data_IF_100938149293
#
_entry.id   IF_100938149293
#
_cell.length_a   1.000
_cell.length_b   1.000
_cell.length_c   1.000
_cell.angle_alpha   90.00
_cell.angle_beta   90.00
_cell.angle_gamma   90.00
#
_symmetry.space_group_name_H-M   'P 1'
#
loop_
_entity.id
_entity.type
_entity.pdbx_description
1 polymer ?
#
# COMPACT_ATOMS: atom_id res chain seq x y z
N UNK A 1 -13.05 -0.54 12.30
CA UNK A 1 -13.11 0.61 12.18
C UNK A 1 -14.95 0.85 11.75
N UNK A 2 -15.56 1.48 12.22
CA UNK A 2 -17.10 1.37 11.69
C UNK A 2 -17.35 2.22 10.36
N UNK A 3 -17.12 1.29 9.13
CA UNK A 3 -18.10 1.86 7.93
C UNK A 3 -19.69 2.45 8.25
N UNK A 4 -19.42 3.80 8.45
CA UNK A 4 -21.30 4.54 8.22
C UNK A 4 -21.68 4.34 6.82
N UNK A 5 -22.48 3.07 7.49
CA UNK A 5 -23.73 3.24 6.68
C UNK A 5 -24.24 3.79 6.32
N UNK A 6 -24.17 5.30 5.92
CA UNK A 6 -25.41 5.91 5.52
C UNK A 6 -25.07 6.36 4.41
N UNK A 7 -26.63 7.38 4.19
CA UNK A 7 -26.94 7.96 2.70
C UNK A 7 -25.91 8.21 2.16
N UNK A 8 -25.14 9.31 3.04
CA UNK A 8 -23.97 10.21 2.29
C UNK A 8 -22.54 9.74 3.11
N UNK A 9 -21.75 8.47 1.91
CA UNK A 9 -20.54 7.45 2.56
C UNK A 9 -19.72 8.49 1.48
N UNK A 10 -18.78 8.81 3.02
CA UNK A 10 -18.06 9.72 2.68
C UNK A 10 -16.69 9.49 2.65
N UNK A 11 -16.34 7.91 3.14
CA UNK A 11 -15.23 6.77 2.93
C UNK A 11 -15.91 5.57 2.58
N UNK A 12 -14.93 5.23 1.16
CA UNK A 12 -15.03 3.68 0.87
C UNK A 12 -13.49 3.26 0.84
N UNK A 13 -13.73 1.68 0.83
CA UNK A 13 -12.32 0.92 1.02
C UNK A 13 -12.50 0.30 -0.63
N UNK A 14 -11.37 0.01 -1.19
CA UNK A 14 -10.90 -0.81 -2.36
C UNK A 14 -10.33 -1.91 -2.35
N UNK A 15 -9.72 -2.98 -2.93
CA UNK A 15 -8.74 -3.83 -3.05
C UNK A 15 -7.70 -3.69 -3.94
N UNK A 16 -6.56 -3.93 -4.21
CA UNK A 16 -5.39 -3.94 -5.06
C UNK A 16 -3.98 -4.09 -4.27
N UNK A 17 -3.55 -4.84 -5.59
CA UNK A 17 -1.98 -5.28 -5.09
C UNK A 17 -1.06 -4.20 -5.69
N UNK A 18 -0.75 -3.56 -5.12
CA UNK A 18 0.23 -2.23 -5.31
C UNK A 18 1.35 -2.89 -5.99
N UNK A 19 1.77 -1.93 -7.21
CA UNK A 19 2.92 -2.41 -8.49
C UNK A 19 3.88 -1.66 -7.78
N UNK A 20 4.92 -2.50 -7.14
CA UNK A 20 5.90 -2.03 -6.24
C UNK A 20 7.26 -2.32 -7.82
N UNK A 21 8.40 -1.31 -7.52
CA UNK A 21 9.07 -1.24 -8.34
C UNK A 21 10.72 -1.05 -7.88
N UNK A 22 11.37 -2.02 -7.85
CA UNK A 22 12.99 -1.54 -6.99
C UNK A 22 13.94 -1.00 -8.78
N UNK A 23 14.13 0.27 -7.76
CA UNK A 23 14.83 1.12 -9.19
C UNK A 23 16.05 0.75 -8.64
N UNK A 24 17.04 0.12 -7.76
CA UNK A 24 18.03 -0.39 -7.80
C UNK A 24 18.66 0.51 -6.73
N UNK A 25 18.16 1.15 -6.21
CA UNK A 25 18.67 2.30 -5.48
C UNK A 25 18.57 1.99 -3.69
N UNK A 26 20.00 1.48 -3.19
CA UNK A 26 20.08 0.86 -2.10
C UNK A 26 21.25 1.85 -1.19
N UNK A 27 21.10 1.71 0.20
CA UNK A 27 22.56 1.23 1.34
C UNK A 27 22.34 0.52 1.91
N UNK A 28 24.19 -0.14 1.88
CA UNK A 28 24.08 -1.32 2.70
C UNK A 28 25.11 -0.85 3.60
N UNK A 29 24.90 -0.66 4.70
CA UNK A 29 25.97 -1.26 5.79
C UNK A 29 26.21 -2.57 6.28
N UNK A 30 27.30 -2.78 6.54
CA UNK A 30 27.87 -4.52 7.16
C UNK A 30 29.05 -3.68 8.44
N UNK A 31 28.43 -3.98 9.22
CA UNK A 31 29.10 -3.99 10.83
C UNK A 31 30.09 -4.68 10.92
N UNK A 32 31.18 -4.82 10.38
CA UNK A 32 32.53 -5.57 10.19
C UNK A 32 33.29 -5.35 12.08
N UNK A 33 34.21 -6.50 12.48
CA UNK A 33 35.36 -6.44 13.43
C UNK A 33 36.31 -5.24 13.45
N UNK A 34 36.46 -5.56 12.20
CA UNK A 34 37.36 -4.65 12.11
C UNK A 34 37.24 -2.88 11.65
N UNK A 35 35.72 -2.61 11.44
CA UNK A 35 35.31 -1.54 11.24
C UNK A 35 34.12 -1.48 9.84
N UNK A 36 33.26 -0.23 9.74
CA UNK A 36 32.29 -0.50 9.29
C UNK A 36 32.43 -0.06 8.05
N UNK A 37 31.62 -1.19 7.26
CA UNK A 37 31.79 -1.25 5.75
C UNK A 37 30.27 -0.94 5.14
N UNK A 38 31.11 0.40 4.20
CA UNK A 38 29.60 0.67 3.00
C UNK A 38 30.34 0.73 2.03
N UNK A 39 28.57 -0.22 1.23
CA UNK A 39 28.33 -0.78 -0.23
C UNK A 39 26.98 0.23 -0.42
N UNK A 40 26.99 1.12 -1.18
CA UNK A 40 25.52 2.12 -2.04
C UNK A 40 25.88 2.27 -3.50
N UNK A 41 24.34 2.23 -3.61
CA UNK A 41 23.87 2.36 -5.30
C UNK A 41 24.92 3.45 -5.69
N UNK A 42 24.72 4.53 -5.03
CA UNK A 42 25.27 5.81 -5.19
C UNK A 42 26.85 6.31 -4.16
N UNK A 43 27.72 7.03 -4.69
CA UNK A 43 28.64 7.41 -3.72
C UNK A 43 28.35 8.24 -2.39
N UNK A 44 28.36 8.15 -1.32
CA UNK A 44 28.02 8.98 -0.40
C UNK A 44 28.99 10.05 -0.26
N UNK A 45 29.08 11.29 -0.57
CA UNK A 45 30.00 12.41 0.12
C UNK A 45 30.66 11.86 1.72
N UNK A 46 31.34 12.03 2.10
CA UNK A 46 32.21 11.95 3.39
C UNK A 46 32.31 10.58 3.75
N UNK A 47 31.35 9.72 3.11
CA UNK A 47 32.05 7.75 3.27
C UNK A 47 32.73 7.14 2.68
N UNK A 48 33.31 7.81 1.63
CA UNK A 48 34.23 7.35 0.86
C UNK A 48 35.20 6.64 1.18
N UNK A 49 35.69 5.46 1.93
CA UNK A 49 36.28 4.85 2.39
C UNK A 49 37.19 4.17 0.73
N UNK A 50 38.76 4.57 1.19
CA UNK A 50 39.49 4.22 0.08
C UNK A 50 39.44 2.83 -0.15
N UNK A 51 38.57 1.69 0.29
CA UNK A 51 38.63 0.36 0.19
C UNK A 51 37.05 0.18 -0.05
N UNK A 52 36.38 0.55 -1.06
CA UNK A 52 34.95 -0.04 -1.70
C UNK A 52 34.91 -1.85 -1.76
N UNK A 53 34.06 -2.42 -0.83
CA UNK A 53 33.85 -3.50 -1.05
C UNK A 53 33.45 -3.89 -2.42
N UNK A 54 34.17 -4.89 -3.39
CA UNK A 54 33.28 -5.69 -4.31
C UNK A 54 32.28 -5.96 -4.33
N UNK A 55 31.04 -5.34 -4.68
CA UNK A 55 29.87 -6.04 -4.11
C UNK A 55 28.65 -6.13 -5.63
N UNK A 56 28.45 -7.56 -6.02
CA UNK A 56 27.16 -7.84 -6.93
C UNK A 56 26.15 -7.87 -6.48
N UNK A 57 25.33 -7.19 -7.21
CA UNK A 57 23.58 -7.28 -6.96
C UNK A 57 23.16 -7.98 -8.38
N UNK A 58 22.22 -8.79 -8.11
CA UNK A 58 20.98 -9.54 -8.37
C UNK A 58 20.07 -9.49 -8.03
N UNK A 59 18.72 -9.06 -9.13
CA UNK A 59 17.42 -9.36 -9.02
C UNK A 59 16.51 -9.66 -10.11
N UNK A 60 15.29 -10.22 -9.34
CA UNK A 60 14.73 -11.06 -10.65
C UNK A 60 13.28 -11.01 -9.58
N UNK A 61 12.46 -9.99 -10.24
CA UNK A 61 10.45 -9.95 -10.13
C UNK A 61 10.04 -11.30 -10.42
N UNK A 62 9.45 -11.92 -9.72
CA UNK A 62 8.56 -12.93 -10.52
C UNK A 62 7.00 -12.54 -10.21
N UNK A 63 6.32 -12.47 -11.39
CA UNK A 63 4.68 -12.32 -11.51
C UNK A 63 4.28 -13.74 -12.16
N UNK A 64 3.66 -14.62 -11.09
CA UNK A 64 2.92 -15.85 -11.22
C UNK A 64 1.45 -15.52 -12.21
N UNK A 65 0.60 -14.19 -12.41
CA UNK A 65 -0.42 -14.20 -12.37
C UNK A 65 -0.31 -13.17 -13.81
N UNK A 66 1.03 -12.98 -14.65
CA UNK A 66 0.72 -12.46 -15.68
C UNK A 66 0.41 -10.84 -15.49
N UNK A 67 -0.16 -10.79 -14.76
CA UNK A 67 -0.77 -9.28 -14.48
C UNK A 67 0.24 -7.86 -14.35
N UNK A 68 1.21 -7.75 -14.66
CA UNK A 68 2.17 -7.17 -15.13
C UNK A 68 2.50 -6.53 -13.46
N UNK A 69 2.47 -6.45 -12.33
CA UNK A 69 2.20 -6.76 -10.93
C UNK A 69 3.01 -7.57 -10.20
N UNK A 70 4.59 -7.62 -10.09
CA UNK A 70 5.29 -8.36 -9.74
C UNK A 70 4.42 -8.96 -8.15
N UNK A 71 4.24 -10.19 -7.96
CA UNK A 71 4.53 -10.75 -6.34
C UNK A 71 5.66 -10.73 -5.20
N UNK A 72 6.46 -10.79 -6.36
CA UNK A 72 7.36 -11.49 -5.35
C UNK A 72 9.25 -10.45 -6.44
N UNK A 73 10.02 -10.24 -5.46
CA UNK A 73 11.02 -9.56 -5.57
C UNK A 73 12.29 -10.38 -4.71
N UNK A 74 13.02 -11.19 -5.70
CA UNK A 74 14.19 -11.83 -5.12
C UNK A 74 15.46 -10.76 -5.26
N UNK A 75 16.06 -10.41 -4.50
CA UNK A 75 16.89 -9.67 -4.03
C UNK A 75 18.71 -10.40 -3.59
N UNK A 76 19.41 -10.19 -4.21
CA UNK A 76 20.72 -10.96 -4.19
C UNK A 76 22.25 -10.09 -3.98
N UNK A 77 22.33 -10.03 -2.59
CA UNK A 77 23.67 -8.75 -2.75
C UNK A 77 25.22 -10.18 -2.20
N UNK A 78 25.96 -10.12 -2.88
CA UNK A 78 27.35 -10.76 -2.71
C UNK A 78 28.45 -9.48 -1.87
N UNK A 79 29.14 -9.43 -1.30
CA UNK A 79 30.18 -8.44 -1.03
C UNK A 79 31.26 -9.57 -0.29
N UNK A 80 32.05 -8.70 -1.03
CA UNK A 80 33.66 -9.38 -0.76
C UNK A 80 33.99 -8.94 0.22
N UNK A 81 33.51 -9.16 1.46
CA UNK A 81 33.99 -8.68 2.98
C UNK A 81 34.05 -9.71 3.84
N UNK A 82 35.39 -10.49 4.83
CA UNK A 82 34.86 -11.05 5.85
C UNK A 82 34.55 -10.29 6.91
N UNK A 83 34.55 -11.57 8.09
CA UNK A 83 34.39 -10.62 9.49
C UNK A 83 32.81 -10.02 9.64
N UNK A 84 31.93 -10.25 8.99
CA UNK A 84 30.57 -9.16 9.46
C UNK A 84 29.81 -9.81 10.42
N UNK A 85 29.60 -8.74 11.32
CA UNK A 85 28.35 -9.16 12.65
C UNK A 85 27.02 -8.79 12.52
N UNK A 86 26.91 -7.78 11.87
CA UNK A 86 25.96 -6.85 12.13
C UNK A 86 25.22 -6.37 9.64
N UNK A 87 24.52 -5.72 9.68
CA UNK A 87 23.65 -5.70 8.59
C UNK A 87 22.64 -4.29 8.98
N UNK A 88 22.97 -3.30 7.93
CA UNK A 88 21.45 -2.54 7.92
C UNK A 88 21.99 -2.09 6.63
N UNK A 89 20.08 -2.60 6.16
CA UNK A 89 20.29 -2.61 4.17
C UNK A 89 18.79 -1.21 4.17
N UNK A 90 18.87 -0.02 3.88
CA UNK A 90 18.47 0.66 2.97
C UNK A 90 17.52 0.23 1.52
N UNK A 91 16.24 0.06 1.69
CA UNK A 91 16.29 0.04 -0.11
C UNK A 91 14.87 1.45 -0.49
N UNK A 92 15.67 1.69 -1.33
CA UNK A 92 14.66 2.72 -2.20
C UNK A 92 13.51 2.02 -3.19
N UNK A 93 12.27 1.73 -3.46
CA UNK A 93 11.20 1.24 -3.52
C UNK A 93 10.37 2.42 -4.40
N UNK A 94 9.79 2.11 -5.53
CA UNK A 94 8.75 2.97 -5.88
C UNK A 94 7.43 1.78 -6.09
N UNK A 95 6.55 2.36 -5.74
CA UNK A 95 5.10 2.12 -4.82
C UNK A 95 3.80 3.07 -5.96
N UNK A 96 3.23 2.16 -6.69
CA UNK A 96 2.21 2.70 -7.41
C UNK A 96 1.10 1.91 -7.29
N UNK A 97 -0.35 2.60 -7.13
CA UNK A 97 -1.70 2.44 -7.35
C UNK A 97 -2.62 3.43 -8.71
N UNK A 98 -3.65 2.46 -9.15
CA UNK A 98 -4.27 2.58 -10.47
C UNK A 98 -5.30 2.14 -10.82
N UNK A 99 -6.04 1.58 -9.39
CA UNK A 99 -7.29 1.06 -9.71
C UNK A 99 -8.28 1.98 -9.37
N UNK A 100 -8.38 2.71 -8.37
CA UNK A 100 -9.27 3.78 -7.96
C UNK A 100 -8.81 4.97 -7.83
N UNK A 101 -7.44 5.15 -8.20
CA UNK A 101 -6.65 6.44 -7.63
C UNK A 101 -4.93 6.18 -7.83
N UNK A 102 -4.96 7.39 -8.68
CA UNK A 102 -2.93 7.12 -9.18
C UNK A 102 -2.59 7.92 -8.18
N UNK A 103 -1.51 6.53 -7.30
CA UNK A 103 -0.79 7.00 -6.55
C UNK A 103 0.62 7.15 -6.99
N UNK A 104 1.63 7.44 -6.88
CA UNK A 104 2.56 7.47 -7.52
C UNK A 104 3.81 7.88 -6.03
N UNK A 105 4.55 7.01 -5.48
CA UNK A 105 5.16 7.21 -4.26
C UNK A 105 6.96 6.60 -4.14
N UNK A 106 7.38 6.80 -3.72
CA UNK A 106 8.64 6.53 -3.27
C UNK A 106 8.80 5.81 -1.83
N UNK A 107 8.87 4.84 -1.62
CA UNK A 107 9.04 4.20 0.01
C UNK A 107 10.37 3.64 0.28
N UNK A 108 10.89 3.34 1.35
CA UNK A 108 11.89 2.82 2.26
C UNK A 108 11.21 1.77 2.68
N UNK A 109 12.26 0.77 2.51
CA UNK A 109 12.18 -0.62 3.06
C UNK A 109 13.46 -0.55 4.03
N UNK A 110 13.88 -0.67 5.19
CA UNK A 110 14.98 -0.51 6.78
C UNK A 110 15.06 -2.13 7.04
N UNK A 111 15.81 -2.74 6.92
CA UNK A 111 16.13 -3.87 7.45
C UNK A 111 17.31 -3.77 8.22
N UNK A 112 17.35 -4.33 9.97
CA UNK A 112 18.67 -4.54 10.41
C UNK A 112 18.90 -5.89 11.28
N UNK A 113 19.66 -6.16 11.17
CA UNK A 113 19.82 -7.52 11.99
C UNK A 113 21.36 -7.10 12.22
N UNK A 114 21.61 -7.83 13.72
CA UNK A 114 22.95 -8.16 14.20
C UNK A 114 23.28 -8.95 15.22
N UNK A 115 24.47 -9.53 15.43
CA UNK A 115 24.36 -10.98 15.95
C UNK A 115 25.99 -10.76 16.26
N UNK A 116 26.25 -11.49 17.27
CA UNK A 116 28.00 -11.52 17.96
C UNK A 116 28.66 -13.07 17.51
N UNK A 117 28.19 -13.14 16.59
CA UNK A 117 28.50 -14.37 15.14
C UNK A 117 29.45 -13.96 14.03
N UNK A 118 30.66 -13.77 13.97
CA UNK A 118 30.56 -13.68 11.78
C UNK A 118 30.04 -14.51 11.01
N UNK A 119 28.87 -13.63 10.09
CA UNK A 119 28.29 -14.37 9.07
C UNK A 119 29.25 -14.62 8.08
N UNK A 120 28.00 -15.94 7.20
CA UNK A 120 28.60 -15.75 6.13
C UNK A 120 27.32 -16.02 5.08
N UNK A 121 26.17 -15.54 5.59
CA UNK A 121 25.05 -15.41 4.84
C UNK A 121 23.66 -15.00 6.26
N UNK A 122 23.14 -14.03 5.46
CA UNK A 122 21.68 -13.34 6.03
C UNK A 122 20.79 -13.77 4.47
N UNK A 123 19.87 -14.39 5.19
CA UNK A 123 18.69 -14.60 4.40
C UNK A 123 17.42 -14.14 5.08
N UNK A 124 17.13 -12.94 4.69
CA UNK A 124 15.60 -12.13 4.55
C UNK A 124 14.31 -12.64 4.21
N UNK A 125 13.51 -12.71 4.73
CA UNK A 125 11.76 -12.79 4.04
C UNK A 125 10.89 -12.03 4.60
N UNK A 126 9.99 -11.46 4.11
CA UNK A 126 9.02 -10.75 4.82
C UNK A 126 8.17 -9.95 3.55
N UNK A 127 6.77 -9.50 3.94
CA UNK A 127 5.83 -8.90 2.86
C UNK A 127 5.60 -7.57 3.07
N UNK A 128 5.78 -6.64 1.79
CA UNK A 128 5.76 -5.27 1.80
C UNK A 128 4.20 -5.40 1.81
N UNK A 129 4.36 -3.92 2.93
CA UNK A 129 2.68 -3.56 3.12
C UNK A 129 3.46 -1.83 2.40
N UNK A 130 2.02 -1.97 1.76
CA UNK A 130 1.84 0.30 1.55
C UNK A 130 1.00 0.37 2.48
N UNK A 131 1.36 1.52 3.41
CA UNK A 131 0.62 2.26 3.81
C UNK A 131 0.20 3.73 3.56
N UNK A 132 -0.89 4.27 3.86
CA UNK A 132 -1.32 5.68 3.49
C UNK A 132 -1.42 6.69 4.84
N UNK A 133 -1.24 7.67 5.47
CA UNK A 133 -1.77 8.17 6.04
C UNK A 133 -2.85 9.27 5.98
N UNK A 134 -3.35 9.59 4.97
CA UNK A 134 -4.50 10.12 4.19
C UNK A 134 -5.44 9.23 3.48
N UNK A 135 -6.73 9.50 3.20
CA UNK A 135 -8.02 8.74 2.35
C UNK A 135 -7.13 9.45 0.94
N UNK A 136 -7.32 8.74 0.19
CA UNK A 136 -6.83 8.83 -1.26
C UNK A 136 -8.04 9.52 -1.91
N UNK A 137 -8.35 10.99 -2.62
CA UNK A 137 -9.03 10.87 -3.68
C UNK A 137 -9.48 10.60 -4.38
N UNK A 138 -11.10 9.92 -4.78
CA UNK A 138 -10.84 8.95 -5.91
C UNK A 138 -10.55 9.23 -7.62
N UNK A 139 -9.82 8.79 -8.37
CA UNK A 139 -9.61 9.44 -9.51
C UNK A 139 -8.50 10.66 -9.63
N UNK A 140 -8.39 11.08 -8.83
CA UNK A 140 -6.85 12.06 -8.72
C UNK A 140 -5.31 11.04 -9.02
N UNK A 141 -4.55 11.93 -9.42
CA UNK A 141 -3.43 12.08 -9.55
C UNK A 141 -2.39 12.22 -8.35
N UNK A 142 -1.93 11.90 -7.78
CA UNK A 142 -1.04 12.07 -6.58
C UNK A 142 0.89 11.34 -7.06
N UNK A 143 1.44 12.92 -7.41
CA UNK A 143 3.03 11.92 -7.12
C UNK A 143 3.34 12.97 -5.99
N UNK A 144 3.64 11.68 -4.99
CA UNK A 144 3.79 11.32 -3.71
C UNK A 144 5.52 11.33 -3.70
N UNK A 145 5.94 11.55 -4.60
CA UNK A 145 7.91 11.14 -4.45
C UNK A 145 8.30 11.96 -3.80
N UNK A 146 9.23 11.49 -2.43
CA UNK A 146 9.71 12.26 -1.60
C UNK A 146 11.11 12.25 -2.51
N UNK A 147 11.98 13.42 -2.61
CA UNK A 147 13.37 13.44 -3.46
C UNK A 147 14.62 13.33 -2.57
N UNK A 148 14.38 11.78 -1.43
CA UNK A 148 15.22 11.71 -1.07
C UNK A 148 16.88 11.57 -1.26
N UNK A 149 17.83 12.14 -0.96
CA UNK A 149 19.23 11.88 -1.78
C UNK A 149 19.84 11.15 -1.06
N UNK A 150 19.98 9.96 -1.77
CA UNK A 150 20.61 8.87 -0.95
C UNK A 150 22.32 9.03 -1.09
N UNK A 151 22.43 10.61 -1.21
CA UNK A 151 24.43 10.80 -0.65
C UNK A 151 24.24 11.12 0.49
N UNK A 152 23.35 11.41 1.35
CA UNK A 152 23.22 12.30 2.64
C UNK A 152 23.09 10.83 3.82
N UNK A 153 23.75 11.42 4.87
CA UNK A 153 23.50 9.93 6.15
C UNK A 153 22.37 9.96 6.15
N UNK A 154 22.11 7.92 6.95
CA UNK A 154 20.90 7.13 6.83
C UNK A 154 20.24 7.97 7.48
N UNK A 155 20.32 8.58 8.86
CA UNK A 155 19.71 9.19 9.80
C UNK A 155 18.47 10.58 8.98
N UNK A 156 19.58 11.45 8.18
CA UNK A 156 18.30 12.54 7.47
C UNK A 156 17.71 11.92 6.64
N UNK A 157 18.03 11.09 5.78
CA UNK A 157 17.54 10.13 5.03
C UNK A 157 16.22 9.45 5.71
N UNK A 158 15.93 8.60 6.94
CA UNK A 158 14.79 8.08 7.54
C UNK A 158 14.35 9.20 8.16
N UNK A 159 14.98 10.18 8.05
CA UNK A 159 13.91 11.16 8.98
C UNK A 159 13.02 11.98 8.23
N UNK A 160 13.77 12.22 6.90
CA UNK A 160 13.07 12.43 5.90
C UNK A 160 11.81 12.27 5.87
N UNK A 161 11.86 10.66 4.89
CA UNK A 161 10.93 9.89 4.64
C UNK A 161 9.76 9.54 5.98
N UNK A 162 10.14 9.74 6.97
CA UNK A 162 8.94 9.74 8.15
C UNK A 162 8.14 10.55 7.92
N UNK A 163 8.12 12.16 7.07
CA UNK A 163 7.52 12.93 6.80
C UNK A 163 6.41 12.38 5.28
N UNK A 164 6.97 11.26 5.27
CA UNK A 164 6.08 10.77 3.75
C UNK A 164 4.47 10.34 4.22
N UNK A 165 3.68 11.06 3.59
CA UNK A 165 1.97 10.23 3.29
C UNK A 165 2.28 9.21 3.17
N UNK A 166 3.27 8.31 2.17
CA UNK A 166 2.75 6.82 1.79
C UNK A 166 4.47 6.24 2.28
N UNK A 167 4.20 4.91 3.15
CA UNK A 167 5.09 4.46 3.69
C UNK A 167 5.16 2.94 3.27
N UNK A 168 6.21 2.71 3.07
CA UNK A 168 6.05 0.97 2.90
C UNK A 168 6.47 0.40 3.90
N UNK A 169 5.77 -0.91 4.58
CA UNK A 169 6.55 -1.73 5.71
C UNK A 169 6.90 -2.61 5.39
N UNK A 170 7.75 -3.76 6.61
CA UNK A 170 8.12 -5.30 5.97
C UNK A 170 7.44 -5.84 7.40
N UNK A 171 6.06 -6.70 7.18
CA UNK A 171 5.28 -7.19 7.77
C UNK A 171 5.78 -8.70 8.09
N UNK A 172 5.52 -9.49 8.68
CA UNK A 172 6.33 -10.63 8.90
C UNK A 172 7.53 -11.66 8.40
N UNK A 173 8.73 -10.51 8.91
CA UNK A 173 10.00 -10.87 8.41
C UNK A 173 9.91 -12.28 9.12
N UNK A 174 10.86 -13.22 8.55
CA UNK A 174 11.62 -13.88 9.12
C UNK A 174 13.32 -13.90 8.69
N UNK A 175 14.12 -13.87 9.23
CA UNK A 175 15.55 -13.70 9.18
C UNK A 175 16.56 -14.61 9.73
N UNK A 176 17.09 -15.45 8.74
CA UNK A 176 17.84 -16.30 8.88
C UNK A 176 19.60 -16.33 8.77
N UNK A 177 20.12 -16.13 9.85
CA UNK A 177 21.64 -15.70 10.05
C UNK A 177 22.26 -17.29 9.93
N UNK A 178 23.70 -17.51 9.12
CA UNK A 178 24.35 -18.73 9.00
C UNK A 178 25.52 -17.97 9.91
N UNK A 179 26.38 -18.34 10.57
CA UNK A 179 27.75 -18.45 11.20
C UNK A 179 28.66 -18.78 9.75
N UNK A 180 29.83 -18.21 9.95
CA UNK A 180 30.83 -18.76 9.05
C UNK A 180 31.49 -19.89 10.21
N UNK A 181 31.09 -21.09 9.36
CA UNK A 181 31.78 -21.80 10.05
C UNK A 181 33.18 -22.36 9.38
N UNK A 182 34.08 -22.34 10.33
CA UNK A 182 35.92 -22.79 9.96
C UNK A 182 36.35 -23.35 8.99
N UNK A 183 35.36 -24.26 8.50
CA UNK A 183 36.08 -25.39 7.65
C UNK A 183 36.09 -25.23 5.70
N UNK A 184 36.24 -24.24 5.85
CA UNK A 184 36.08 -24.26 4.26
C UNK A 184 37.10 -22.49 3.94
N UNK A 185 38.28 -23.31 3.05
CA UNK A 185 38.73 -21.93 2.37
C UNK A 185 38.12 -21.06 1.15
N UNK A 186 37.04 -20.70 1.49
CA UNK A 186 36.04 -20.45 0.80
C UNK A 186 36.51 -18.43 0.56
N UNK A 187 36.56 -17.85 0.33
CA UNK A 187 36.75 -16.75 -0.19
C UNK A 187 35.94 -15.71 0.88
N UNK A 188 36.30 -14.47 1.22
CA UNK A 188 35.30 -14.07 2.11
C UNK A 188 34.47 -13.04 1.64
N UNK A 189 33.11 -14.49 1.50
CA UNK A 189 32.43 -13.60 1.05
C UNK A 189 31.03 -14.13 1.53
N UNK A 190 30.00 -12.70 1.68
CA UNK A 190 29.02 -12.43 2.32
C UNK A 190 27.82 -12.64 1.72
N UNK A 191 26.78 -13.38 1.47
CA UNK A 191 25.74 -13.08 1.00
C UNK A 191 23.83 -12.51 1.85
N UNK A 192 23.74 -11.40 1.41
CA UNK A 192 22.45 -11.38 1.37
C UNK A 192 21.19 -11.88 0.39
N UNK A 193 20.38 -12.62 1.13
CA UNK A 193 19.67 -13.02 0.34
C UNK A 193 17.97 -12.04 0.82
N UNK A 194 17.33 -11.76 0.18
CA UNK A 194 16.04 -10.47 0.35
C UNK A 194 15.16 -11.52 -0.52
N UNK A 195 13.53 -11.77 -0.17
CA UNK A 195 12.64 -12.46 -0.22
C UNK A 195 11.87 -11.62 0.11
N UNK A 196 10.76 -10.86 -0.96
CA UNK A 196 10.10 -9.70 -0.62
C UNK A 196 8.74 -10.09 -1.07
N UNK A 197 7.78 -10.14 -0.85
CA UNK A 197 6.46 -10.62 -1.50
C UNK A 197 5.50 -9.47 -1.21
N UNK A 198 4.44 -9.32 -1.99
CA UNK A 198 3.87 -8.27 -2.20
C UNK A 198 2.44 -8.76 -2.61
N UNK A 199 1.17 -8.50 -1.65
CA UNK A 199 0.11 -9.20 -1.51
C UNK A 199 -0.87 -8.19 -1.81
N UNK A 200 -2.12 -8.79 -2.38
CA UNK A 200 -3.38 -7.57 -1.94
C UNK A 200 -3.78 -6.79 -0.71
N UNK A 201 -4.31 -5.86 -0.91
CA UNK A 201 -4.00 -4.91 -0.15
C UNK A 201 -5.55 -3.86 0.24
N UNK A 202 -6.08 -3.80 1.19
CA UNK A 202 -7.19 -2.53 1.09
C UNK A 202 -6.95 -0.89 1.53
N UNK A 203 -7.23 -0.07 0.50
CA UNK A 203 -6.75 1.20 0.50
C UNK A 203 -8.31 2.15 0.72
N UNK A 204 -7.94 2.89 1.57
CA UNK A 204 -8.87 3.83 1.85
C UNK A 204 -9.26 5.14 1.07
N UNK A 205 -10.28 4.98 0.69
CA UNK A 205 -10.35 6.51 -1.04
C UNK A 205 -11.55 7.22 -0.60
N UNK A 206 -11.81 8.51 -1.16
CA UNK A 206 -13.32 9.28 -0.71
C UNK A 206 -13.45 9.13 -2.21
N UNK A 207 -14.78 8.29 -2.39
CA UNK A 207 -15.75 8.59 -3.62
C UNK A 207 -16.34 9.42 -4.30
N UNK A 208 -15.87 9.94 -5.98
CA UNK A 208 -16.79 10.76 -6.49
C UNK A 208 -17.99 10.98 -6.35
N UNK A 209 -18.33 12.09 -6.74
CA UNK A 209 -19.66 12.51 -6.67
C UNK A 209 -20.79 11.82 -7.27
N UNK A 210 -20.15 11.11 -8.39
CA UNK A 210 -21.04 9.95 -9.57
C UNK A 210 -21.29 8.69 -8.69
N UNK A 211 -20.21 8.16 -8.19
CA UNK A 211 -20.23 6.85 -7.09
C UNK A 211 -21.59 7.66 -6.03
N UNK A 212 -21.20 8.15 -5.35
CA UNK A 212 -22.32 8.60 -4.52
C UNK A 212 -23.77 9.51 -4.84
N UNK A 213 -23.65 9.94 -6.01
CA UNK A 213 -24.87 10.19 -6.66
C UNK A 213 -25.77 8.78 -7.20
N UNK A 214 -25.23 7.72 -7.60
CA UNK A 214 -25.36 6.30 -8.04
C UNK A 214 -25.87 5.45 -6.86
N UNK A 215 -25.35 5.69 -5.58
CA UNK A 215 -26.24 5.04 -4.43
C UNK A 215 -27.23 6.04 -4.01
N UNK A 216 -27.29 7.39 -3.59
CA UNK A 216 -28.20 7.56 -3.07
C UNK A 216 -29.51 7.77 -4.33
N UNK A 217 -29.35 7.87 -5.06
CA UNK A 217 -30.87 7.91 -6.19
C UNK A 217 -31.27 6.74 -6.04
N UNK A 218 -30.73 5.57 -5.74
CA UNK A 218 -31.11 4.18 -5.67
C UNK A 218 -31.78 4.27 -4.18
N UNK A 219 -31.41 4.38 -3.02
CA UNK A 219 -32.29 5.44 -1.88
C UNK A 219 -33.54 5.73 -2.07
N UNK A 220 -33.13 6.91 -2.80
CA UNK A 220 -34.36 7.97 -2.65
C UNK A 220 -35.20 7.49 -3.44
N UNK A 221 -35.74 6.61 -4.53
CA UNK A 221 -35.91 5.28 -5.62
C UNK A 221 -36.80 4.91 -4.16
N UNK A 222 -36.38 4.24 -3.41
CA UNK A 222 -37.19 3.33 -2.80
C UNK A 222 -38.17 3.90 -1.18
N UNK A 223 -37.59 5.08 -0.77
CA UNK A 223 -38.36 5.93 -0.37
C UNK A 223 -39.39 6.58 -0.86
N UNK A 224 -39.15 6.85 -2.05
CA UNK A 224 -40.02 7.32 -2.91
C UNK A 224 -41.27 6.27 -3.26
N UNK A 225 -40.67 5.15 -3.77
CA UNK A 225 -42.37 4.25 -3.78
C UNK A 225 -43.08 3.97 -2.45
N UNK A 226 -43.12 3.76 -1.21
CA UNK A 226 -42.98 3.51 -0.42
C UNK A 226 -44.18 4.67 -0.07
N UNK A 227 -43.73 6.27 -0.21
CA UNK A 227 -44.56 7.12 0.34
C UNK A 227 -45.14 7.36 -0.69
N UNK A 228 -45.28 7.05 -2.13
CA UNK A 228 -45.96 7.22 -3.69
C UNK A 228 -46.79 5.91 -3.14
N UNK A 229 -46.69 4.75 -2.37
CA UNK A 229 -48.19 3.68 -2.28
C UNK A 229 -49.01 4.25 -1.30
N UNK A 230 -48.95 4.80 0.42
CA UNK A 230 -49.15 5.52 0.66
C UNK A 230 -50.15 6.58 0.22
N UNK A 231 -49.51 7.49 -0.48
CA UNK A 231 -50.13 8.63 -1.14
C UNK A 231 -51.43 8.06 -1.57
N UNK A 232 -51.54 7.10 -2.68
CA UNK A 232 -52.30 6.53 -3.38
C UNK A 232 -53.34 5.65 -2.44
N UNK A 233 -52.94 5.23 -1.42
CA UNK A 233 -54.02 4.98 -0.20
C UNK A 233 -54.75 5.69 0.53
N UNK A 234 -53.57 6.67 0.98
CA UNK A 234 -55.21 8.27 1.88
C UNK A 234 -55.41 8.49 0.52
N UNK A 235 -55.08 8.82 -0.57
CA UNK A 235 -56.04 9.77 -1.84
C UNK A 235 -57.47 8.58 -1.87
N UNK A 236 -57.26 7.07 -2.03
CA UNK A 236 -58.32 6.23 -2.16
C UNK A 236 -59.46 6.78 -0.80
N UNK A 237 -58.30 6.55 0.61
CA UNK A 237 -59.48 6.64 1.53
C UNK A 237 -60.47 8.39 1.45
N UNK A 238 -59.71 9.23 1.34
CA UNK A 238 -60.11 10.94 1.41
C UNK A 238 -61.17 10.86 0.15
N UNK A 239 -61.19 10.35 -0.94
CA UNK A 239 -62.00 10.16 -1.98
C UNK A 239 -63.63 9.45 -1.78
N UNK A 240 -63.38 8.42 -1.09
CA UNK A 240 -64.16 7.24 -0.90
C UNK A 240 -64.54 7.83 0.60
N UNK A 241 -64.60 8.66 0.99
CA UNK A 241 -64.84 8.98 2.53
C UNK A 241 -65.85 10.63 2.28
N UNK A 242 -65.84 10.93 1.26
CA UNK A 242 -65.86 12.34 0.85
C UNK A 242 -65.33 13.13 2.38
N UNK A 243 -64.44 13.26 2.27
CA UNK A 243 -63.60 14.14 3.68
C UNK A 243 -63.71 15.55 2.99
N UNK A 244 -63.57 15.84 1.97
CA UNK A 244 -63.05 17.14 1.25
C UNK A 244 -64.78 17.11 0.00
N UNK A 245 -64.79 18.38 0.16
CA UNK A 245 -66.07 18.38 -0.94
C UNK A 245 -65.86 18.11 -2.25
N UNK A 246 -66.19 17.15 -2.78
CA UNK A 246 -65.93 16.53 -4.23
C UNK A 246 -67.26 15.96 -4.83
N UNK A 247 -67.12 16.53 -6.19
CA UNK A 247 -67.83 16.30 -7.36
C UNK A 247 -68.32 15.15 -8.07
N UNK A 248 -69.53 14.07 -7.68
CA UNK A 248 -69.20 13.15 -8.25
C UNK A 248 -70.01 13.09 -10.01
N UNK A 249 -69.04 12.55 -10.55
CA UNK A 249 -69.09 12.85 -12.18
C UNK A 249 -69.90 11.34 -12.18
N UNK A 250 -71.24 10.80 -13.41
CA UNK A 250 -71.65 9.80 -13.23
C UNK A 250 -70.79 8.76 -14.33
N UNK A 251 -70.31 7.94 -13.51
CA UNK A 251 -70.01 6.54 -14.34
C UNK A 251 -68.17 6.49 -13.76
N UNK A 252 -68.10 6.94 -12.51
CA UNK A 252 -66.65 7.03 -11.94
C UNK A 252 -66.45 5.83 -10.89
N UNK A 253 -65.27 4.96 -10.73
CA UNK A 253 -65.93 3.93 -10.21
C UNK A 253 -65.60 4.37 -8.79
N UNK A 254 -65.28 5.28 -8.46
CA UNK A 254 -64.73 5.83 -6.72
C UNK A 254 -66.20 6.22 -5.80
N UNK A 255 -67.28 7.11 -6.91
CA UNK A 255 -68.66 7.36 -6.03
C UNK A 255 -69.80 5.96 -5.34
N UNK A 256 -69.37 6.19 -4.56
CA UNK A 256 -70.72 5.10 -3.81
C UNK A 256 -72.14 5.82 -3.99
N UNK A 257 -73.01 6.20 -4.61
CA UNK A 257 -74.04 7.00 -4.71
C UNK A 257 -74.62 6.43 -3.40
N UNK A 258 -74.90 7.58 -2.30
CA UNK A 258 -75.46 7.07 -0.95
C UNK A 258 -77.07 7.14 -1.22
N UNK A 259 -77.46 6.18 -1.03
CA UNK A 259 -78.92 5.79 -1.01
C UNK A 259 -79.66 6.66 0.05
#
# INVERSE_FOLDING_TARGET
MKVLQGLWRRVDVFSEQPKIDFKKDFILLLDTRDGDVIAASRPQQGRLSSNLPIMRLAHSPTDTNLDLRPERHDIRFVVDAGNITGIRLLLKLEARLQTMAGVLSNCLAYIEYSSSLVGSSLSVTGDLRVTSSFVIPFKSYSDLRTSSDFTEPLEHILEEHSKSKVKCTLEGTTKVWRPKTKSAAAPDRFTLSLTLNTAEQSFTYRPGLSHILKLGWMQYFSVMVIFAGLAVKLKKCVFENQIIATYCSPGHPYCKMQK
#
